data_IF_527190929278
#
_entry.id   IF_527190929278
#
_cell.length_a   1.000
_cell.length_b   1.000
_cell.length_c   1.000
_cell.angle_alpha   90.00
_cell.angle_beta   90.00
_cell.angle_gamma   90.00
#
_symmetry.space_group_name_H-M   'P 1'
#
loop_
_entity.id
_entity.type
_entity.pdbx_description
1 polymer ?
#
# COMPACT_ATOMS: atom_id res chain seq x y z
N UNK A 1 -0.12 4.80 13.99
CA UNK A 1 -1.78 4.44 13.76
C UNK A 1 -2.61 5.31 12.93
N UNK A 2 -3.33 5.27 11.81
CA UNK A 2 -4.37 6.32 10.95
C UNK A 2 -5.19 5.63 11.55
N UNK A 3 -6.46 6.51 12.46
CA UNK A 3 -8.21 6.45 12.28
C UNK A 3 -8.58 6.00 11.38
N UNK A 4 -9.03 4.64 11.59
CA UNK A 4 -10.22 4.21 10.27
C UNK A 4 -11.21 4.96 10.14
N UNK A 5 -11.26 6.42 9.76
CA UNK A 5 -12.44 6.89 9.55
C UNK A 5 -13.71 5.88 8.35
N UNK A 6 -14.85 6.28 8.08
CA UNK A 6 -16.08 5.81 7.42
C UNK A 6 -15.35 6.32 5.54
N UNK A 7 -14.52 6.79 5.20
CA UNK A 7 -13.62 7.53 3.95
C UNK A 7 -12.68 6.54 3.74
N UNK A 8 -12.19 6.05 4.88
CA UNK A 8 -10.87 5.31 4.53
C UNK A 8 -11.64 3.85 4.02
N UNK A 9 -12.58 3.50 4.89
CA UNK A 9 -13.27 2.31 4.41
C UNK A 9 -13.92 2.00 2.92
N UNK A 10 -13.85 3.16 3.23
CA UNK A 10 -14.92 3.32 0.87
C UNK A 10 -13.74 2.88 0.32
N UNK A 11 -12.79 3.96 0.31
CA UNK A 11 -11.47 3.68 -0.66
C UNK A 11 -10.62 2.24 -0.54
N UNK A 12 -10.76 2.23 0.85
CA UNK A 12 -10.38 0.49 1.00
C UNK A 12 -11.19 -1.08 0.15
N UNK A 13 -12.62 -0.62 0.22
CA UNK A 13 -13.29 -1.25 -1.11
C UNK A 13 -13.03 -1.09 -2.26
N UNK A 14 -12.94 0.13 -2.43
CA UNK A 14 -12.66 0.48 -3.57
C UNK A 14 -11.25 -0.70 -4.36
N UNK A 15 -9.91 -0.39 -3.57
CA UNK A 15 -8.95 -0.95 -3.92
C UNK A 15 -9.01 -2.68 -3.73
N UNK A 16 -9.45 -3.14 -2.16
CA UNK A 16 -9.66 -4.30 -2.27
C UNK A 16 -10.41 -4.87 -3.83
N UNK A 17 -11.37 -4.51 -4.26
CA UNK A 17 -12.03 -4.78 -6.10
C UNK A 17 -10.94 -4.45 -7.30
N UNK A 18 -10.31 -3.68 -7.03
CA UNK A 18 -9.52 -2.40 -8.26
C UNK A 18 -8.13 -3.64 -8.32
N UNK A 19 -7.18 -4.02 -7.26
CA UNK A 19 -6.03 -4.75 -7.05
C UNK A 19 -6.00 -6.14 -6.36
N UNK A 20 -7.45 -6.17 -6.13
CA UNK A 20 -7.55 -7.82 -5.58
C UNK A 20 -6.87 -7.88 -4.46
N UNK A 21 -6.75 -6.84 -3.67
CA UNK A 21 -6.10 -6.99 -1.85
C UNK A 21 -7.26 -7.52 -0.54
N UNK A 22 -6.82 -7.76 -0.10
CA UNK A 22 -6.99 -8.36 1.22
C UNK A 22 -7.47 -7.35 2.24
N UNK A 23 -8.40 -7.48 2.29
CA UNK A 23 -9.04 -6.42 3.62
C UNK A 23 -7.88 -5.52 4.01
N UNK A 24 -7.10 -5.99 4.96
CA UNK A 24 -6.14 -5.32 6.07
C UNK A 24 -5.25 -4.85 4.80
N UNK A 25 -4.82 -5.16 3.78
CA UNK A 25 -3.82 -4.99 2.48
C UNK A 25 -4.71 -3.64 2.32
N UNK A 26 -5.91 -3.67 1.73
CA UNK A 26 -6.05 -2.36 0.81
C UNK A 26 -6.51 -1.43 2.37
N UNK A 27 -6.67 -1.16 3.50
CA UNK A 27 -7.21 -0.43 4.13
C UNK A 27 -5.76 0.19 4.27
N UNK A 28 -4.49 -0.43 4.53
CA UNK A 28 -3.09 0.20 4.52
C UNK A 28 -2.62 1.27 3.12
N UNK A 29 -3.15 0.69 1.91
CA UNK A 29 -2.76 1.51 0.63
C UNK A 29 -3.90 2.77 0.88
N UNK A 30 -5.31 2.02 1.29
CA UNK A 30 -6.24 3.35 1.21
C UNK A 30 -5.44 4.58 1.83
N UNK A 31 -5.08 4.31 3.28
CA UNK A 31 -4.46 5.43 4.25
C UNK A 31 -3.22 5.74 3.28
N UNK A 32 -2.55 5.44 3.00
CA UNK A 32 -1.44 6.07 2.52
C UNK A 32 -1.40 7.05 1.39
N UNK A 33 -2.48 6.58 0.51
CA UNK A 33 -3.45 7.02 -0.10
C UNK A 33 -4.25 8.80 0.07
N UNK A 34 -4.96 8.33 1.12
CA UNK A 34 -5.71 9.57 1.81
C UNK A 34 -4.79 10.41 2.35
N UNK A 35 -3.88 9.96 3.53
CA UNK A 35 -2.66 10.64 3.89
C UNK A 35 -1.66 11.70 2.94
N UNK A 36 -1.90 11.40 1.78
CA UNK A 36 -0.67 11.61 0.79
C UNK A 36 0.62 11.14 0.83
N UNK A 37 0.81 9.94 1.41
CA UNK A 37 2.53 9.89 1.65
C UNK A 37 3.43 9.69 0.08
N UNK A 38 4.44 10.06 0.02
CA UNK A 38 4.71 9.60 -0.87
C UNK A 38 5.40 8.09 -1.33
N UNK A 39 5.38 7.77 -0.36
CA UNK A 39 5.59 5.76 -0.60
C UNK A 39 5.02 5.29 0.03
N UNK A 40 4.71 4.05 -0.40
CA UNK A 40 3.81 2.72 0.35
C UNK A 40 5.21 2.03 0.08
N UNK A 41 5.51 1.43 1.06
CA UNK A 41 6.28 0.08 1.18
C UNK A 41 5.90 -1.42 1.72
N UNK A 42 6.17 -2.13 0.79
CA UNK A 42 5.98 -4.12 1.19
C UNK A 42 6.34 -4.59 1.03
N UNK A 43 6.84 -5.82 1.30
CA UNK A 43 7.55 -6.99 1.25
C UNK A 43 6.68 -7.70 0.46
N UNK A 44 5.18 -7.27 0.04
CA UNK A 44 4.52 -8.59 -0.46
C UNK A 44 4.28 -8.16 -1.64
N UNK A 45 5.28 -8.59 -2.92
CA UNK A 45 5.09 -8.56 -4.31
C UNK A 45 4.19 -9.11 -4.85
N UNK A 46 3.23 -9.96 -4.15
CA UNK A 46 2.24 -10.67 -5.04
C UNK A 46 0.92 -9.98 -4.90
N UNK A 47 0.79 -9.37 -4.35
CA UNK A 47 -0.42 -8.44 -4.06
C UNK A 47 -0.98 -7.12 -3.70
N UNK A 48 0.26 -6.78 -4.22
CA UNK A 48 0.50 -5.23 -3.92
C UNK A 48 1.04 -4.72 -5.23
N UNK A 49 0.28 -3.75 -6.04
CA UNK A 49 1.12 -2.91 -7.62
C UNK A 49 2.62 -2.77 -7.70
N UNK A 50 3.47 -3.88 -7.12
CA UNK A 50 4.87 -3.08 -7.41
C UNK A 50 5.32 -2.24 -8.52
N UNK A 51 5.92 -1.28 -8.16
CA UNK A 51 6.61 -0.57 -8.56
C UNK A 51 5.83 0.63 -9.58
N UNK A 52 4.28 0.58 -8.99
CA UNK A 52 3.56 1.58 -10.25
C UNK A 52 3.57 2.56 -8.88
N UNK A 53 2.51 3.52 -9.25
CA UNK A 53 1.83 4.52 -8.91
C UNK A 53 0.21 4.81 -8.25
N UNK A 54 0.17 4.45 -7.28
CA UNK A 54 -1.23 4.29 -6.98
C UNK A 54 -1.78 5.71 -6.40
N UNK A 55 -2.39 6.51 -7.57
CA UNK A 55 -3.01 8.30 -7.07
C UNK A 55 -1.64 8.63 -6.42
N UNK A 56 -0.40 8.91 -6.40
CA UNK A 56 0.31 9.73 -6.26
C UNK A 56 1.09 8.89 -5.57
N UNK A 57 0.60 7.44 -4.92
CA UNK A 57 1.70 6.90 -3.61
C UNK A 57 2.39 6.21 -4.50
N UNK A 58 3.81 5.79 -4.38
CA UNK A 58 4.65 4.88 -5.56
C UNK A 58 4.95 3.59 -4.15
N UNK A 59 4.49 2.47 -4.81
CA UNK A 59 4.41 1.10 -4.31
C UNK A 59 5.73 0.55 -4.57
N UNK A 60 6.33 0.13 -3.31
CA UNK A 60 7.52 -0.11 -3.80
C UNK A 60 8.13 -0.93 -2.81
N UNK A 61 9.46 -1.76 -2.53
CA UNK A 61 10.09 -2.40 -1.64
C UNK A 61 10.66 -1.39 -0.63
N UNK A 62 10.47 -1.79 0.51
CA UNK A 62 11.58 -1.24 1.11
C UNK A 62 13.10 -1.61 0.53
N UNK A 63 13.81 -0.12 0.67
CA UNK A 63 15.20 0.02 0.04
C UNK A 63 16.21 -0.58 1.47
N UNK A 64 16.54 -1.09 2.00
CA UNK A 64 17.68 -0.58 3.29
C UNK A 64 19.25 -0.25 3.20
N UNK A 65 19.88 0.61 2.81
CA UNK A 65 21.25 0.27 2.52
C UNK A 65 21.65 -0.60 3.32
N UNK A 66 22.95 -1.34 3.13
CA UNK A 66 23.19 -2.81 3.95
C UNK A 66 22.68 -4.06 3.74
N UNK A 67 21.42 -3.92 3.46
CA UNK A 67 20.49 -5.21 3.50
C UNK A 67 21.11 -6.18 2.06
N UNK A 68 21.98 -7.54 2.82
CA UNK A 68 22.69 -8.08 2.18
C UNK A 68 21.23 -9.28 1.78
N UNK A 69 21.17 -9.48 0.13
CA UNK A 69 20.28 -10.46 0.00
C UNK A 69 20.50 -12.02 0.58
N UNK A 70 20.13 -12.48 1.44
CA UNK A 70 20.65 -13.36 1.81
C UNK A 70 19.10 -14.98 0.94
N UNK A 71 19.84 -14.80 -0.20
CA UNK A 71 18.89 -16.02 -0.63
C UNK A 71 19.28 -17.73 -0.20
#
# INVERSE_FOLDING_TARGET
MVSVERFVVDKAIDFAWRYRLRSNDAVHLASAVLTRCDHFFSWNKKDFPMGEQVEGVRVSEPYVIGQQSIW
#
